data_IF_107369096526
#
_entry.id   IF_107369096526
#
_cell.length_a   1.000
_cell.length_b   1.000
_cell.length_c   1.000
_cell.angle_alpha   90.00
_cell.angle_beta   90.00
_cell.angle_gamma   90.00
#
_symmetry.space_group_name_H-M   'P 1'
#
loop_
_entity.id
_entity.type
_entity.pdbx_description
1 polymer ?
#
# COMPACT_ATOMS: atom_id res chain seq x y z
N UNK A 1 -19.18 3.14 28.02
CA UNK A 1 -18.16 3.19 27.09
C UNK A 1 -17.64 4.68 27.25
N UNK A 2 -16.47 4.81 27.00
CA UNK A 2 -16.21 6.38 26.66
C UNK A 2 -16.70 6.72 24.95
N UNK A 3 -16.95 7.71 24.55
CA UNK A 3 -17.25 8.06 23.00
C UNK A 3 -16.16 7.42 22.43
N UNK A 4 -16.22 6.59 21.60
CA UNK A 4 -15.48 6.44 20.47
C UNK A 4 -15.16 7.60 19.56
N UNK A 5 -13.49 8.40 19.72
CA UNK A 5 -13.25 9.22 18.34
C UNK A 5 -13.48 8.74 16.64
N UNK A 6 -14.19 9.13 15.99
CA UNK A 6 -14.34 8.73 14.56
C UNK A 6 -12.25 8.42 13.95
N UNK A 7 -12.33 7.50 13.18
CA UNK A 7 -11.26 7.15 12.44
C UNK A 7 -12.08 7.19 11.24
N UNK A 8 -10.79 8.01 10.31
CA UNK A 8 -11.06 7.93 8.76
C UNK A 8 -9.35 7.61 7.83
N UNK A 9 -10.06 6.23 7.92
CA UNK A 9 -8.64 5.43 7.60
C UNK A 9 -8.41 5.14 5.90
N UNK A 10 -7.53 5.91 5.18
CA UNK A 10 -7.71 5.95 3.72
C UNK A 10 -6.69 5.45 3.21
N UNK A 11 -6.95 4.80 2.06
CA UNK A 11 -5.59 4.23 1.51
C UNK A 11 -5.22 5.51 0.15
N UNK A 12 -3.74 5.15 0.68
CA UNK A 12 -2.98 5.52 -0.73
C UNK A 12 -2.40 4.56 -1.75
N UNK A 13 -2.21 4.55 -2.94
CA UNK A 13 -1.49 3.33 -3.55
C UNK A 13 -0.11 3.66 -3.99
N UNK A 14 0.80 4.35 -3.00
CA UNK A 14 2.31 4.52 -3.49
C UNK A 14 2.86 3.19 -3.60
N UNK A 15 3.68 2.94 -5.50
CA UNK A 15 4.49 1.82 -5.31
C UNK A 15 5.86 1.92 -4.71
N UNK A 16 5.98 1.75 -3.62
CA UNK A 16 7.33 2.00 -3.50
C UNK A 16 7.74 0.28 -3.19
N UNK A 17 8.50 -0.22 -3.72
CA UNK A 17 9.14 -1.96 -3.94
C UNK A 17 9.33 -2.39 -2.58
N UNK A 18 8.24 -3.06 -2.01
CA UNK A 18 8.15 -4.58 -1.49
C UNK A 18 7.64 -5.57 -2.22
N UNK A 19 8.30 -6.38 -2.58
CA UNK A 19 8.36 -7.43 -3.05
C UNK A 19 7.12 -8.10 -2.32
N UNK A 20 6.30 -9.15 -2.82
CA UNK A 20 5.71 -10.04 -2.40
C UNK A 20 5.62 -11.35 -3.34
N UNK A 21 6.61 -11.96 -3.16
CA UNK A 21 7.10 -13.39 -3.44
C UNK A 21 5.90 -14.12 -3.20
N UNK A 22 5.22 -14.97 -4.26
CA UNK A 22 3.99 -16.00 -3.91
C UNK A 22 5.06 -16.81 -4.52
N UNK A 23 5.33 -17.27 -4.03
CA UNK A 23 5.92 -18.98 -3.86
C UNK A 23 6.25 -19.91 -2.51
N UNK A 24 5.00 -20.41 -1.97
CA UNK A 24 5.36 -21.78 -1.12
C UNK A 24 5.93 -22.56 -1.92
N UNK A 25 7.56 -23.17 -0.91
CA UNK A 25 7.37 -24.53 -0.85
C UNK A 25 6.78 -25.83 0.50
N UNK A 26 5.82 -26.23 -0.08
CA UNK A 26 5.85 -27.51 0.80
C UNK A 26 6.89 -28.40 1.51
N UNK A 27 6.54 -29.17 2.67
CA UNK A 27 7.83 -30.13 3.51
C UNK A 27 8.96 -29.66 3.68
N UNK A 28 9.09 -29.20 4.79
CA UNK A 28 10.37 -30.58 5.87
C UNK A 28 10.17 -30.34 7.18
N UNK A 29 9.64 -31.43 7.86
CA UNK A 29 9.25 -31.52 9.41
C UNK A 29 11.04 -31.92 9.50
N UNK A 30 11.29 -31.50 10.89
CA UNK A 30 12.43 -32.56 11.46
C UNK A 30 12.31 -31.86 12.71
N UNK A 31 12.47 -32.38 13.91
CA UNK A 31 12.76 -32.32 15.18
C UNK A 31 13.58 -31.72 16.04
N UNK A 32 14.18 -31.28 16.83
CA UNK A 32 14.31 -31.68 18.34
C UNK A 32 14.25 -30.32 19.26
N UNK A 33 14.06 -30.83 20.64
CA UNK A 33 13.89 -30.12 21.66
C UNK A 33 15.09 -30.07 22.45
N UNK A 34 15.38 -28.82 23.19
CA UNK A 34 15.98 -29.11 24.52
C UNK A 34 15.74 -27.93 25.24
N UNK A 35 15.49 -27.62 26.47
CA UNK A 35 14.88 -27.10 27.48
C UNK A 35 16.46 -25.91 28.15
N UNK A 36 16.00 -25.08 28.77
CA UNK A 36 16.42 -24.59 29.86
C UNK A 36 15.95 -23.10 30.31
N UNK A 37 15.56 -23.67 32.23
CA UNK A 37 14.67 -22.55 32.81
C UNK A 37 15.81 -21.59 33.44
N UNK A 38 15.38 -20.51 33.85
CA UNK A 38 15.34 -20.04 35.31
C UNK A 38 16.41 -18.33 35.09
N UNK A 39 15.99 -17.68 35.93
CA UNK A 39 16.28 -17.19 37.04
C UNK A 39 17.54 -15.69 36.74
N UNK A 40 16.16 -14.58 37.28
CA UNK A 40 17.31 -13.65 38.31
C UNK A 40 17.92 -11.88 37.80
N UNK A 41 16.70 -11.19 37.73
CA UNK A 41 17.06 -9.73 38.85
C UNK A 41 18.07 -8.86 38.02
N UNK A 42 18.07 -7.66 37.54
CA UNK A 42 18.76 -6.56 38.56
C UNK A 42 19.87 -5.84 38.05
N UNK A 43 19.84 -5.32 37.07
CA UNK A 43 21.32 -4.27 37.31
C UNK A 43 21.37 -3.53 35.86
N UNK A 44 21.14 -2.40 35.82
CA UNK A 44 21.51 -0.86 35.20
C UNK A 44 22.00 -1.02 33.91
N UNK A 45 21.67 -0.27 32.57
CA UNK A 45 22.10 -0.47 31.66
C UNK A 45 23.25 0.38 31.36
N UNK A 46 24.49 -0.31 30.58
CA UNK A 46 25.55 0.80 30.30
C UNK A 46 25.55 0.34 28.60
N UNK A 47 25.54 0.57 27.96
CA UNK A 47 25.89 0.17 26.17
C UNK A 47 27.45 0.24 25.83
N UNK A 48 28.27 -1.02 25.56
CA UNK A 48 29.63 -0.91 25.07
C UNK A 48 28.98 -1.31 23.83
N UNK A 49 29.77 -1.04 22.54
CA UNK A 49 29.27 -1.86 21.13
C UNK A 49 30.92 -3.10 21.40
N UNK A 50 30.32 -4.30 20.88
CA UNK A 50 30.93 -5.36 20.67
C UNK A 50 30.98 -5.76 19.22
N UNK A 51 30.79 -5.04 18.12
CA UNK A 51 30.38 -4.70 16.92
C UNK A 51 31.79 -5.02 16.17
N UNK A 52 32.71 -3.88 16.66
CA UNK A 52 34.23 -3.98 16.09
C UNK A 52 35.37 -4.74 16.31
N UNK A 53 35.02 -6.19 16.83
CA UNK A 53 36.45 -7.06 16.95
C UNK A 53 35.83 -8.11 15.76
N UNK A 54 35.39 -8.26 15.32
CA UNK A 54 35.24 -9.40 13.86
C UNK A 54 35.03 -8.90 12.66
N UNK A 55 35.21 -7.54 12.34
CA UNK A 55 35.93 -7.17 11.15
C UNK A 55 37.13 -7.12 10.78
N UNK A 56 38.12 -6.84 11.74
CA UNK A 56 39.31 -7.39 11.17
C UNK A 56 39.89 -8.46 11.49
N UNK A 57 39.30 -9.45 11.28
CA UNK A 57 39.92 -10.41 11.23
C UNK A 57 39.49 -11.38 9.78
N UNK A 58 38.93 -10.71 9.06
CA UNK A 58 38.50 -11.56 7.75
C UNK A 58 39.12 -10.56 6.58
N UNK A 59 39.79 -9.14 6.69
CA UNK A 59 40.04 -8.39 6.01
C UNK A 59 41.87 -8.76 5.25
N UNK A 60 41.99 -9.66 6.47
CA UNK A 60 43.67 -9.73 6.51
C UNK A 60 43.69 -11.57 5.30
N UNK A 61 42.72 -11.97 5.55
CA UNK A 61 42.76 -13.08 4.23
C UNK A 61 42.41 -13.02 2.99
N UNK A 62 41.89 -11.47 2.48
CA UNK A 62 41.74 -11.71 1.24
C UNK A 62 42.76 -10.81 0.59
N UNK A 63 43.93 -10.25 1.07
CA UNK A 63 44.61 -9.86 0.20
C UNK A 63 45.86 -10.75 0.14
N UNK A 64 45.76 -11.50 0.50
CA UNK A 64 47.12 -12.76 0.00
C UNK A 64 46.64 -13.41 -1.52
N UNK A 65 45.34 -13.10 -1.61
CA UNK A 65 44.59 -14.24 -3.13
C UNK A 65 44.67 -13.23 -4.60
N UNK A 66 44.65 -11.83 -3.88
CA UNK A 66 44.72 -10.89 -5.45
C UNK A 66 46.25 -10.94 -6.04
N UNK A 67 47.14 -11.37 -5.75
CA UNK A 67 48.84 -10.65 -6.51
C UNK A 67 48.78 -11.99 -7.54
N UNK A 68 48.44 -12.68 -8.08
CA UNK A 68 48.68 -13.14 -9.52
C UNK A 68 47.47 -13.44 -10.92
N UNK A 69 47.85 -12.56 -11.69
CA UNK A 69 47.29 -12.52 -12.90
C UNK A 69 47.62 -11.58 -14.18
N UNK A 70 49.03 -10.82 -14.41
CA UNK A 70 48.84 -10.08 -15.09
C UNK A 70 48.66 -11.02 -17.12
N UNK A 71 47.80 -10.46 -18.25
CA UNK A 71 47.80 -10.42 -19.37
C UNK A 71 46.67 -9.39 -20.20
N UNK A 72 47.62 -8.95 -20.40
CA UNK A 72 46.75 -7.54 -21.73
C UNK A 72 46.54 -8.00 -23.12
N UNK A 73 45.61 -6.91 -23.73
CA UNK A 73 45.63 -6.89 -25.08
C UNK A 73 44.52 -6.07 -25.42
N UNK A 74 45.21 -4.62 -26.02
CA UNK A 74 44.73 -4.00 -26.78
C UNK A 74 42.78 -3.45 -26.91
N UNK A 75 42.57 -2.33 -26.93
CA UNK A 75 40.94 -1.70 -27.23
C UNK A 75 41.78 -0.19 -27.01
N UNK A 76 41.54 0.81 -28.17
CA UNK A 76 42.34 1.86 -28.57
C UNK A 76 41.03 3.14 -27.99
N UNK A 77 42.20 3.83 -27.34
CA UNK A 77 41.35 4.87 -26.27
C UNK A 77 40.48 5.73 -26.70
N UNK A 78 40.36 5.99 -27.85
CA UNK A 78 39.33 6.96 -28.37
C UNK A 78 38.06 6.26 -28.36
N UNK A 79 37.25 5.17 -28.29
CA UNK A 79 35.89 4.65 -28.02
C UNK A 79 35.79 4.21 -26.73
N UNK A 80 37.27 4.61 -25.39
CA UNK A 80 36.82 4.29 -24.23
C UNK A 80 36.12 5.10 -23.67
N UNK A 81 36.55 6.45 -24.46
CA UNK A 81 36.02 7.90 -23.52
C UNK A 81 34.82 8.27 -23.47
N UNK A 82 34.02 8.06 -24.82
CA UNK A 82 32.79 7.99 -24.56
C UNK A 82 31.92 6.85 -23.98
N UNK A 83 32.62 5.75 -24.24
CA UNK A 83 31.48 4.49 -23.48
C UNK A 83 31.79 4.44 -21.70
N UNK A 84 32.96 5.46 -21.54
CA UNK A 84 32.75 5.61 -20.02
C UNK A 84 32.21 6.22 -18.92
N UNK A 85 32.11 7.84 -20.00
CA UNK A 85 31.36 9.14 -19.66
C UNK A 85 29.73 8.55 -19.70
N UNK A 86 29.25 7.42 -20.11
CA UNK A 86 27.89 7.02 -20.36
C UNK A 86 27.25 5.76 -19.18
N UNK A 87 28.52 5.76 -18.31
CA UNK A 87 28.20 4.63 -17.25
C UNK A 87 27.54 5.08 -15.49
N UNK A 88 26.66 4.23 -14.97
CA UNK A 88 25.80 4.70 -13.86
C UNK A 88 26.59 5.07 -12.76
N UNK A 89 27.92 4.53 -12.84
CA UNK A 89 29.36 4.99 -11.24
C UNK A 89 30.37 4.53 -12.70
N UNK A 90 31.09 6.01 -12.24
CA UNK A 90 32.31 6.33 -12.88
C UNK A 90 33.36 5.02 -11.62
N UNK A 91 34.37 4.31 -12.04
CA UNK A 91 35.28 4.02 -11.07
C UNK A 91 35.48 4.98 -10.22
N UNK A 92 35.25 4.30 -8.79
CA UNK A 92 35.86 5.44 -7.78
C UNK A 92 37.17 5.48 -7.98
N UNK A 93 37.74 6.27 -8.36
CA UNK A 93 39.40 6.67 -7.84
C UNK A 93 39.47 6.60 -6.32
N UNK A 94 40.56 5.41 -6.03
CA UNK A 94 40.45 5.52 -4.59
C UNK A 94 41.35 7.11 -3.92
N UNK A 95 40.49 7.69 -3.60
CA UNK A 95 40.95 8.93 -2.80
C UNK A 95 41.13 8.39 -1.60
N UNK A 96 42.05 8.05 -1.04
CA UNK A 96 41.96 7.91 0.65
C UNK A 96 41.81 9.19 1.64
N UNK A 97 41.07 9.96 1.69
CA UNK A 97 41.05 10.98 2.92
C UNK A 97 39.55 10.70 3.42
N UNK A 98 39.16 11.02 4.66
CA UNK A 98 38.01 11.08 5.43
C UNK A 98 37.25 11.83 4.70
N UNK A 99 36.05 10.68 4.30
CA UNK A 99 34.52 11.12 4.16
C UNK A 99 33.76 11.78 3.88
N UNK A 100 33.93 12.14 2.52
CA UNK A 100 33.27 13.35 1.84
C UNK A 100 32.10 12.54 1.15
N UNK A 101 31.36 12.01 1.67
CA UNK A 101 29.78 11.66 1.30
C UNK A 101 29.33 12.52 -0.36
N UNK A 102 29.09 11.95 -0.89
CA UNK A 102 28.95 13.01 -2.11
C UNK A 102 27.80 12.21 -2.52
N UNK A 103 26.56 13.16 -3.27
CA UNK A 103 25.16 12.52 -3.47
C UNK A 103 25.53 12.20 -4.68
N UNK A 104 25.14 10.94 -5.51
CA UNK A 104 25.00 10.18 -6.08
C UNK A 104 24.64 10.42 -7.47
N UNK A 105 24.09 11.53 -7.62
CA UNK A 105 23.60 12.19 -9.27
C UNK A 105 24.19 13.37 -9.43
N UNK A 106 25.51 13.03 -10.22
CA UNK A 106 26.05 14.27 -11.04
C UNK A 106 25.19 15.04 -12.00
N UNK A 107 25.09 16.13 -11.89
CA UNK A 107 24.53 17.21 -12.98
C UNK A 107 25.27 17.14 -14.50
N UNK A 108 26.66 16.53 -14.79
CA UNK A 108 27.49 16.51 -16.03
C UNK A 108 26.98 15.24 -16.51
N UNK A 109 26.87 13.98 -15.38
CA UNK A 109 26.08 12.63 -16.14
C UNK A 109 25.14 12.16 -16.20
N UNK A 110 24.09 13.07 -15.50
CA UNK A 110 22.56 12.27 -15.54
C UNK A 110 21.81 13.49 -16.35
N UNK A 111 22.02 14.96 -15.51
CA UNK A 111 21.08 15.69 -16.84
C UNK A 111 20.17 15.33 -17.89
N UNK A 112 21.64 14.85 -18.73
CA UNK A 112 20.86 14.61 -20.58
C UNK A 112 19.75 13.27 -20.22
N UNK A 113 20.79 12.53 -19.10
CA UNK A 113 19.48 10.54 -19.21
C UNK A 113 18.23 11.61 -18.12
N UNK A 114 17.93 11.83 -17.48
CA UNK A 114 16.85 12.62 -17.00
C UNK A 114 15.85 12.94 -17.86
N UNK A 115 16.55 13.88 -18.50
CA UNK A 115 15.78 14.87 -19.88
C UNK A 115 14.68 13.38 -20.79
N UNK A 116 15.76 12.79 -21.16
CA UNK A 116 15.68 11.91 -21.86
C UNK A 116 14.75 10.75 -21.66
N UNK A 117 14.97 10.65 -20.46
CA UNK A 117 14.05 9.31 -19.84
C UNK A 117 12.44 9.99 -19.39
N UNK A 118 12.58 11.12 -18.79
CA UNK A 118 11.66 12.04 -18.94
C UNK A 118 10.42 12.42 -20.36
N UNK A 119 11.18 12.29 -21.49
CA UNK A 119 10.47 12.72 -22.54
C UNK A 119 9.86 11.59 -23.28
N UNK A 120 10.66 10.20 -22.88
CA UNK A 120 9.87 8.58 -23.17
C UNK A 120 8.73 8.68 -22.35
N UNK A 121 8.89 9.14 -21.20
CA UNK A 121 7.65 8.78 -19.82
C UNK A 121 6.89 9.20 -20.34
N UNK A 122 6.37 10.76 -21.07
CA UNK A 122 5.76 11.52 -21.30
C UNK A 122 4.97 11.02 -22.75
N UNK A 123 5.97 11.06 -23.72
CA UNK A 123 5.60 10.67 -25.29
C UNK A 123 4.78 9.21 -24.98
N UNK A 124 5.77 8.47 -24.86
CA UNK A 124 5.27 6.90 -24.36
C UNK A 124 4.24 6.14 -23.48
N UNK A 125 4.84 6.92 -22.35
CA UNK A 125 3.89 6.21 -21.34
C UNK A 125 2.80 6.47 -21.09
N UNK A 126 2.59 7.99 -21.35
CA UNK A 126 1.29 8.97 -21.08
C UNK A 126 0.48 9.44 -22.30
N UNK A 127 1.41 9.90 -23.39
CA UNK A 127 0.31 10.62 -24.85
C UNK A 127 0.24 9.48 -25.54
N UNK A 128 0.98 8.43 -25.70
CA UNK A 128 0.79 7.37 -26.56
C UNK A 128 0.08 6.35 -25.71
N UNK A 129 0.09 5.89 -24.53
CA UNK A 129 -0.48 5.25 -24.02
C UNK A 129 -2.13 5.41 -23.72
N UNK A 130 -2.42 6.52 -23.32
CA UNK A 130 -3.78 7.04 -23.39
C UNK A 130 -4.38 7.45 -24.81
N UNK A 131 -3.81 7.33 -26.12
CA UNK A 131 -4.81 7.81 -27.21
C UNK A 131 -5.86 6.34 -28.07
N UNK A 132 -6.36 6.35 -28.06
CA UNK A 132 -7.39 5.34 -28.56
C UNK A 132 -6.89 5.22 -29.52
N UNK A 133 -5.92 5.67 -30.49
CA UNK A 133 -5.35 5.27 -32.10
C UNK A 133 -4.74 3.54 -31.63
N UNK A 134 -4.09 3.50 -29.97
CA UNK A 134 -3.52 2.86 -29.64
C UNK A 134 -4.21 1.04 -29.01
N UNK A 135 -2.88 0.57 -28.95
CA UNK A 135 -3.43 -0.37 -27.87
C UNK A 135 -3.66 -0.46 -26.59
N UNK A 136 -4.57 -1.27 -26.23
CA UNK A 136 -4.78 -1.06 -24.79
C UNK A 136 -3.24 -2.01 -23.83
N UNK A 137 -3.52 -3.01 -24.39
CA UNK A 137 -2.02 -4.15 -23.78
C UNK A 137 -1.71 -4.66 -25.36
N UNK A 138 -0.28 -4.97 -25.25
CA UNK A 138 0.66 -5.57 -26.43
C UNK A 138 0.51 -6.84 -25.76
N UNK A 139 -0.26 -8.44 -25.96
CA UNK A 139 -0.54 -8.99 -25.06
C UNK A 139 0.49 -10.14 -25.68
N UNK A 140 1.57 -10.43 -24.94
CA UNK A 140 2.95 -11.80 -25.28
C UNK A 140 2.46 -12.81 -24.06
N UNK A 141 2.72 -13.74 -23.72
CA UNK A 141 2.98 -14.89 -23.12
C UNK A 141 4.14 -14.74 -22.08
N UNK A 142 3.85 -15.10 -20.84
CA UNK A 142 4.96 -14.95 -19.99
C UNK A 142 6.53 -15.84 -20.08
N UNK A 143 6.24 -17.01 -20.76
CA UNK A 143 7.80 -17.74 -21.67
C UNK A 143 7.76 -17.07 -22.73
N UNK A 144 7.08 -15.80 -23.26
CA UNK A 144 7.75 -14.94 -24.26
C UNK A 144 7.89 -13.76 -23.88
N UNK A 145 7.49 -12.97 -23.11
CA UNK A 145 8.09 -12.08 -22.28
C UNK A 145 8.89 -12.51 -21.73
N UNK A 146 9.65 -13.09 -20.97
CA UNK A 146 10.55 -13.16 -20.15
C UNK A 146 11.83 -13.23 -20.99
N UNK A 147 12.19 -13.93 -22.53
CA UNK A 147 13.00 -13.75 -23.16
C UNK A 147 12.99 -12.52 -23.92
N UNK A 148 12.02 -11.54 -23.96
CA UNK A 148 12.17 -10.01 -24.52
C UNK A 148 12.78 -8.93 -23.29
N UNK A 149 12.36 -9.46 -22.42
CA UNK A 149 12.72 -8.44 -21.69
C UNK A 149 14.77 -8.23 -20.81
N UNK A 150 15.12 -9.58 -20.96
CA UNK A 150 16.28 -9.80 -20.72
C UNK A 150 16.58 -9.75 -19.44
N UNK A 151 15.59 -10.28 -18.17
CA UNK A 151 15.79 -10.26 -16.91
C UNK A 151 16.95 -10.21 -16.15
N UNK A 152 17.67 -10.93 -17.10
CA UNK A 152 18.97 -11.35 -15.77
C UNK A 152 19.83 -9.84 -15.54
N UNK A 153 19.85 -9.94 -13.77
CA UNK A 153 20.97 -9.46 -13.45
C UNK A 153 22.24 -9.32 -13.23
N UNK A 154 23.12 -8.62 -14.36
CA UNK A 154 24.00 -8.57 -14.68
C UNK A 154 25.26 -8.24 -13.77
N UNK A 155 26.53 -8.40 -12.93
CA UNK A 155 26.81 -7.85 -12.11
C UNK A 155 28.27 -6.56 -12.74
N UNK A 156 27.46 -5.94 -13.75
CA UNK A 156 28.52 -5.04 -14.39
C UNK A 156 27.19 -3.69 -14.30
N UNK A 157 27.39 -2.23 -14.73
CA UNK A 157 26.42 -1.37 -15.12
C UNK A 157 26.12 -1.33 -16.91
N UNK A 158 24.46 -1.08 -16.57
CA UNK A 158 24.27 -0.44 -18.15
C UNK A 158 25.02 0.90 -18.41
N UNK A 159 24.97 1.37 -20.06
CA UNK A 159 24.46 2.53 -20.26
C UNK A 159 23.35 3.42 -20.54
N UNK A 160 23.30 4.14 -20.19
CA UNK A 160 22.61 5.51 -20.44
C UNK A 160 21.09 4.43 -21.83
N UNK A 161 21.84 4.63 -22.52
CA UNK A 161 20.88 4.37 -24.14
C UNK A 161 20.16 3.06 -23.86
N UNK A 162 21.51 1.98 -23.05
CA UNK A 162 20.27 0.10 -23.17
C UNK A 162 19.09 0.59 -21.73
N UNK A 163 19.27 1.55 -21.19
CA UNK A 163 18.09 1.66 -19.89
C UNK A 163 16.99 2.43 -20.40
N UNK A 164 17.28 3.31 -21.40
CA UNK A 164 16.51 3.94 -22.05
C UNK A 164 15.40 2.99 -22.96
N UNK A 165 16.02 2.07 -23.52
CA UNK A 165 15.77 0.84 -24.33
C UNK A 165 15.21 0.02 -23.64
N UNK A 166 15.42 0.08 -22.59
CA UNK A 166 14.79 -1.23 -21.86
C UNK A 166 13.50 -0.55 -20.95
N UNK A 167 13.42 0.91 -20.95
CA UNK A 167 12.32 1.57 -20.10
C UNK A 167 11.13 1.32 -21.58
N UNK A 168 11.66 2.07 -22.99
CA UNK A 168 10.87 1.73 -24.43
C UNK A 168 9.76 0.29 -24.14
N UNK A 169 10.43 -0.55 -24.15
CA UNK A 169 9.94 -1.88 -23.89
C UNK A 169 9.31 -2.38 -22.36
N UNK A 170 9.49 -1.91 -21.49
CA UNK A 170 8.81 -1.86 -20.32
C UNK A 170 7.31 -1.84 -20.65
N UNK A 171 7.38 0.24 -20.95
CA UNK A 171 6.61 0.47 -21.79
C UNK A 171 5.45 0.30 -22.50
N UNK A 172 5.73 -0.29 -23.72
CA UNK A 172 5.84 -1.31 -24.56
C UNK A 172 4.49 -2.51 -24.12
N UNK A 173 4.94 -3.15 -23.46
CA UNK A 173 4.85 -4.74 -23.27
C UNK A 173 3.55 -4.54 -21.80
N UNK A 174 3.90 -3.04 -21.18
CA UNK A 174 2.95 -2.85 -20.17
C UNK A 174 1.66 -2.77 -20.24
N UNK A 175 0.47 -2.89 -19.38
CA UNK A 175 -1.02 -2.65 -19.80
C UNK A 175 -1.25 -1.26 -19.56
N UNK A 176 -1.73 -0.50 -20.71
CA UNK A 176 -2.12 1.02 -20.54
C UNK A 176 -3.15 0.88 -19.63
N UNK A 177 -3.00 1.01 -18.66
CA UNK A 177 -3.77 1.36 -17.58
C UNK A 177 -4.61 2.64 -17.66
N UNK A 178 -4.26 3.66 -18.03
CA UNK A 178 -5.01 5.24 -18.66
C UNK A 178 -5.42 5.02 -19.35
N UNK A 179 -5.36 4.11 -20.82
CA UNK A 179 -6.22 4.13 -21.89
C UNK A 179 -7.38 4.19 -21.74
N UNK A 180 -8.56 4.71 -22.36
CA UNK A 180 -10.03 5.10 -21.95
C UNK A 180 -10.76 4.02 -22.66
N UNK A 181 -10.10 2.55 -22.50
CA UNK A 181 -11.21 1.23 -23.08
C UNK A 181 -10.24 0.52 -22.04
N UNK A 182 -9.59 1.05 -21.30
CA UNK A 182 -9.18 0.15 -20.02
C UNK A 182 -10.36 0.29 -18.83
N UNK A 183 -11.07 -0.89 -18.82
CA UNK A 183 -12.11 -0.98 -17.73
C UNK A 183 -12.17 -2.74 -16.98
N UNK A 184 -11.19 -3.15 -16.95
CA UNK A 184 -10.66 -4.35 -16.16
C UNK A 184 -10.78 -3.87 -15.19
N UNK A 185 -10.34 -3.14 -14.22
CA UNK A 185 -10.21 -2.72 -12.42
C UNK A 185 -10.99 -1.22 -12.27
N UNK A 186 -11.11 -1.62 -10.73
CA UNK A 186 -11.85 -0.19 -10.43
C UNK A 186 -10.97 1.40 -10.27
N UNK A 187 -9.96 0.93 -10.99
CA UNK A 187 -9.05 1.95 -11.51
C UNK A 187 -9.05 2.52 -12.74
N UNK A 188 -8.74 3.57 -13.38
CA UNK A 188 -8.63 3.65 -15.16
C UNK A 188 -8.19 5.00 -15.18
N UNK A 189 -7.55 5.45 -16.09
CA UNK A 189 -6.68 7.16 -16.52
C UNK A 189 -5.59 7.45 -15.80
N UNK A 190 -5.20 8.28 -16.01
CA UNK A 190 -4.11 9.21 -15.83
C UNK A 190 -4.52 10.60 -15.24
N UNK A 191 -4.55 10.99 -14.30
CA UNK A 191 -5.09 12.46 -13.47
C UNK A 191 -3.32 13.38 -13.93
N UNK A 192 -3.08 14.67 -14.73
CA UNK A 192 -1.98 14.79 -15.28
C UNK A 192 -1.47 15.23 -13.70
N UNK A 193 -2.17 16.04 -12.97
CA UNK A 193 -2.08 16.35 -11.54
C UNK A 193 -1.41 15.66 -10.73
N UNK A 194 -2.10 14.31 -10.43
CA UNK A 194 -1.85 13.17 -9.59
C UNK A 194 -0.55 12.87 -10.13
N UNK A 195 -0.04 12.44 -10.77
CA UNK A 195 1.28 12.09 -11.95
C UNK A 195 2.74 12.96 -11.51
N UNK A 196 2.07 14.64 -11.69
CA UNK A 196 3.10 15.58 -11.47
C UNK A 196 3.08 15.18 -9.86
N UNK A 197 2.26 14.80 -9.34
CA UNK A 197 2.69 15.08 -7.15
C UNK A 197 3.62 13.91 -7.07
N UNK A 198 3.14 12.74 -7.56
CA UNK A 198 3.83 11.22 -7.51
C UNK A 198 5.26 11.39 -8.08
N UNK A 199 5.46 12.22 -9.18
CA UNK A 199 7.03 12.95 -9.85
C UNK A 199 7.54 13.54 -8.82
N UNK A 200 7.12 14.37 -8.24
CA UNK A 200 7.41 15.18 -7.18
C UNK A 200 7.88 14.58 -6.15
N UNK A 201 7.04 13.69 -5.26
CA UNK A 201 6.90 12.71 -4.38
C UNK A 201 8.27 11.77 -4.21
N UNK A 202 8.56 11.13 -5.76
CA UNK A 202 9.44 10.51 -5.53
C UNK A 202 11.11 11.24 -6.17
N UNK A 203 11.06 12.54 -6.41
CA UNK A 203 11.91 13.17 -6.27
C UNK A 203 12.59 13.37 -4.90
N UNK A 204 11.55 13.56 -4.28
CA UNK A 204 11.83 14.31 -3.04
C UNK A 204 12.31 12.74 -1.68
N UNK A 205 11.79 11.56 -2.16
CA UNK A 205 11.73 10.63 -1.73
C UNK A 205 11.10 10.57 0.03
N UNK A 206 10.30 10.62 0.51
CA UNK A 206 10.02 11.29 1.80
C UNK A 206 9.51 9.62 2.64
N UNK A 207 10.13 10.04 4.29
CA UNK A 207 9.36 9.17 4.87
C UNK A 207 8.48 9.76 6.29
N UNK A 208 7.50 9.67 5.66
CA UNK A 208 6.24 10.14 6.42
C UNK A 208 6.45 9.69 8.30
N UNK A 209 7.56 9.61 8.83
CA UNK A 209 7.21 8.77 10.16
C UNK A 209 7.53 10.38 11.46
N UNK A 210 8.24 11.36 11.06
CA UNK A 210 8.25 12.38 11.90
C UNK A 210 8.12 13.72 10.80
N UNK A 211 7.87 15.04 12.02
CA UNK A 211 7.54 16.16 11.34
C UNK A 211 8.95 16.54 10.95
N UNK A 212 10.13 16.43 11.81
CA UNK A 212 11.60 16.56 11.17
C UNK A 212 11.88 16.10 9.73
N UNK A 213 11.44 14.97 9.18
CA UNK A 213 11.80 14.38 8.15
C UNK A 213 10.89 14.46 6.68
N UNK A 214 9.49 15.11 7.25
CA UNK A 214 8.58 15.14 6.18
C UNK A 214 7.26 16.11 6.40
N UNK A 215 8.37 17.75 7.22
CA UNK A 215 7.36 18.79 7.40
C UNK A 215 6.16 18.85 6.35
N UNK A 216 5.97 19.14 5.24
CA UNK A 216 5.06 19.28 4.26
C UNK A 216 4.22 18.37 4.10
N UNK A 217 4.73 16.90 4.15
CA UNK A 217 4.06 16.05 3.69
C UNK A 217 3.14 15.84 5.25
N UNK A 218 3.76 15.85 6.33
CA UNK A 218 2.79 15.69 7.53
C UNK A 218 1.79 16.71 7.84
N UNK A 219 2.14 18.48 7.19
CA UNK A 219 1.48 19.33 7.04
C UNK A 219 -0.09 18.54 6.25
N UNK A 220 0.48 18.61 4.88
CA UNK A 220 -0.50 17.77 3.87
C UNK A 220 -1.77 16.93 4.24
N UNK A 221 -1.24 15.57 4.66
CA UNK A 221 -1.64 14.33 5.22
C UNK A 221 -2.43 15.08 5.93
N UNK A 222 -2.51 15.57 7.34
CA UNK A 222 -3.35 16.18 8.09
C UNK A 222 -4.65 16.87 7.68
N UNK A 223 -4.04 17.95 6.50
CA UNK A 223 -5.04 18.95 5.99
C UNK A 223 -6.17 17.82 5.06
N UNK A 224 -5.81 17.03 4.31
CA UNK A 224 -6.49 16.13 3.36
C UNK A 224 -7.34 14.97 3.99
N UNK A 225 -6.37 14.44 5.36
CA UNK A 225 -7.51 13.81 6.34
C UNK A 225 -8.66 14.72 7.03
N UNK A 226 -8.64 15.42 7.26
CA UNK A 226 -9.58 16.40 8.08
C UNK A 226 -10.44 17.07 7.09
N UNK A 227 -10.01 17.37 5.89
CA UNK A 227 -10.89 17.26 4.57
C UNK A 227 -12.10 16.32 4.55
N UNK A 228 -11.58 15.28 4.37
CA UNK A 228 -11.93 13.55 4.30
C UNK A 228 -13.22 13.48 5.34
N UNK A 229 -12.71 13.67 6.44
CA UNK A 229 -13.38 13.31 7.64
C UNK A 229 -14.94 14.59 7.77
N UNK A 230 -14.53 15.65 7.01
CA UNK A 230 -15.46 17.16 6.64
C UNK A 230 -16.72 16.38 5.38
N UNK A 231 -15.95 16.09 5.02
CA UNK A 231 -16.92 15.05 3.53
C UNK A 231 -17.25 14.43 3.71
N UNK A 232 -17.52 13.27 4.52
CA UNK A 232 -17.71 12.07 5.50
C UNK A 232 -18.40 12.76 6.09
N UNK A 233 -18.93 13.90 6.48
CA UNK A 233 -19.64 14.20 7.59
C UNK A 233 -19.71 14.21 9.16
N UNK A 234 -18.90 14.20 9.36
CA UNK A 234 -17.97 14.19 10.95
C UNK A 234 -18.06 16.09 11.49
N UNK A 235 -18.33 15.94 12.50
CA UNK A 235 -18.53 17.06 12.80
C UNK A 235 -17.17 18.04 13.22
N UNK A 236 -17.44 19.26 12.48
CA UNK A 236 -15.88 20.45 12.42
C UNK A 236 -14.96 19.35 11.64
N UNK A 237 -14.97 18.04 11.14
CA UNK A 237 -14.10 17.27 10.35
C UNK A 237 -13.22 16.80 11.66
N UNK A 238 -13.65 16.64 12.66
CA UNK A 238 -13.02 16.19 13.90
C UNK A 238 -13.15 14.37 13.68
N UNK A 239 -12.03 14.06 14.49
CA UNK A 239 -11.46 12.58 14.44
C UNK A 239 -9.97 12.83 14.19
N UNK A 240 -9.68 11.45 14.10
CA UNK A 240 -8.25 10.74 13.60
C UNK A 240 -8.34 9.96 12.07
N UNK A 241 -6.82 10.11 11.62
CA UNK A 241 -6.95 9.08 10.60
C UNK A 241 -5.31 9.24 10.17
N UNK A 242 -5.30 8.02 8.97
CA UNK A 242 -3.99 7.53 8.54
C UNK A 242 -4.16 7.15 7.07
N UNK A 243 -3.12 7.77 6.06
CA UNK A 243 -3.04 7.12 5.10
C UNK A 243 -2.29 5.31 5.01
N UNK A 244 -3.44 4.43 4.70
CA UNK A 244 -2.66 2.87 4.33
C UNK A 244 -2.19 2.50 3.12
N UNK A 245 -1.64 1.84 3.29
CA UNK A 245 -0.92 1.08 1.49
C UNK A 245 -2.13 0.04 1.52
N UNK A 246 -2.92 0.16 0.27
CA UNK A 246 -4.27 -0.06 0.30
C UNK A 246 -5.08 -0.06 1.10
N UNK A 247 -6.45 -0.31 0.47
CA UNK A 247 -8.19 -0.10 1.26
C UNK A 247 -8.14 -1.84 2.23
N UNK A 248 -7.26 -3.53 1.71
CA UNK A 248 -7.16 -4.07 2.40
C UNK A 248 -6.52 -3.59 3.85
N UNK A 249 -5.74 -2.96 4.36
CA UNK A 249 -5.31 -2.24 5.24
C UNK A 249 -5.53 -1.39 6.20
N UNK A 250 -6.49 -0.48 5.42
CA UNK A 250 -7.24 0.57 6.29
C UNK A 250 -8.48 -0.81 6.67
N UNK A 251 -9.08 -1.86 6.23
CA UNK A 251 -10.07 -2.41 6.94
C UNK A 251 -9.17 -3.16 8.14
N UNK A 252 -8.32 -3.60 7.84
CA UNK A 252 -7.48 -4.15 8.83
C UNK A 252 -7.29 -3.22 10.23
N UNK A 253 -6.52 -2.32 9.90
CA UNK A 253 -6.69 -0.97 10.89
C UNK A 253 -8.01 -0.57 11.28
N UNK A 254 -9.16 -0.74 10.38
CA UNK A 254 -10.52 -0.55 11.42
C UNK A 254 -11.03 -1.70 12.36
N UNK A 255 -10.53 -3.16 12.13
CA UNK A 255 -10.64 -4.30 13.15
C UNK A 255 -9.94 -4.04 13.88
N UNK A 256 -8.70 -3.48 14.11
CA UNK A 256 -7.48 -3.53 15.05
C UNK A 256 -8.08 -2.73 16.29
N UNK A 257 -8.91 -1.32 15.35
CA UNK A 257 -9.07 -0.46 16.70
C UNK A 257 -10.60 -0.75 16.87
N UNK A 258 -11.61 -1.31 16.48
CA UNK A 258 -12.38 -1.90 16.69
C UNK A 258 -12.38 -3.06 18.48
N UNK A 259 -11.32 -3.65 17.88
CA UNK A 259 -11.19 -4.60 19.19
C UNK A 259 -10.08 -4.00 20.44
N UNK A 260 -9.59 -2.78 19.92
CA UNK A 260 -9.10 -2.42 20.80
C UNK A 260 -9.73 -1.58 21.93
N UNK A 261 -10.66 -0.42 20.92
CA UNK A 261 -12.03 -0.19 21.70
C UNK A 261 -12.62 -0.90 22.54
N UNK A 262 -13.36 -2.48 22.08
CA UNK A 262 -13.43 -3.58 23.25
C UNK A 262 -13.01 -3.85 24.33
N UNK A 263 -11.60 -4.30 23.64
CA UNK A 263 -10.98 -5.16 24.68
C UNK A 263 -9.56 -4.64 24.66
N UNK A 264 -8.67 -3.51 25.13
CA UNK A 264 -7.96 -2.88 24.84
C UNK A 264 -6.56 -3.79 25.78
N UNK A 265 -7.04 -4.66 26.69
CA UNK A 265 -5.91 -5.60 26.72
C UNK A 265 -5.27 -6.76 25.97
N UNK A 266 -5.85 -7.16 24.84
CA UNK A 266 -5.46 -7.62 24.03
C UNK A 266 -4.05 -7.07 23.19
N UNK A 267 -3.93 -5.52 23.29
CA UNK A 267 -2.52 -5.34 23.14
C UNK A 267 -1.36 -6.62 23.74
N UNK A 268 -1.69 -6.40 25.56
CA UNK A 268 -0.19 -6.75 25.32
C UNK A 268 -0.73 -8.45 25.98
N UNK A 269 -2.10 -8.89 26.39
CA UNK A 269 -2.41 -10.45 26.64
C UNK A 269 -2.82 -11.19 25.76
N UNK A 270 -2.89 -10.73 24.13
CA UNK A 270 -3.11 -11.46 23.38
C UNK A 270 -4.69 -11.88 23.12
N UNK A 271 -5.18 -12.61 21.99
CA UNK A 271 -6.53 -12.91 22.19
C UNK A 271 -6.87 -13.69 23.06
N UNK A 272 -6.31 -14.77 23.98
CA UNK A 272 -7.21 -15.15 24.44
C UNK A 272 -7.05 -14.83 25.54
N UNK A 273 -6.65 -13.88 26.06
CA UNK A 273 -7.58 -12.71 27.47
C UNK A 273 -9.04 -12.46 27.34
N UNK A 274 -9.76 -12.57 26.08
CA UNK A 274 -10.68 -11.97 26.08
C UNK A 274 -11.65 -12.84 25.30
N UNK A 275 -13.16 -13.18 25.29
CA UNK A 275 -13.80 -14.05 24.74
C UNK A 275 -13.83 -14.03 23.45
N UNK A 276 -14.71 -15.62 22.39
CA UNK A 276 -14.56 -15.35 21.26
C UNK A 276 -15.81 -14.29 20.94
N UNK A 277 -14.98 -13.69 19.95
CA UNK A 277 -15.21 -12.16 19.01
C UNK A 277 -15.59 -12.20 17.66
N UNK A 278 -16.77 -11.83 17.42
CA UNK A 278 -17.32 -12.64 15.96
C UNK A 278 -17.32 -10.64 15.43
N UNK A 279 -17.54 -10.53 14.40
CA UNK A 279 -17.09 -9.85 13.06
C UNK A 279 -18.47 -9.78 11.98
N UNK A 280 -19.45 -8.98 11.87
CA UNK A 280 -20.48 -9.31 10.63
C UNK A 280 -19.90 -8.11 9.61
N UNK A 281 -20.00 -8.88 8.09
CA UNK A 281 -20.00 -8.28 6.90
C UNK A 281 -20.72 -8.77 5.96
N UNK A 282 -21.01 -7.95 4.94
CA UNK A 282 -21.87 -8.68 3.52
C UNK A 282 -21.22 -10.30 2.95
N UNK A 283 -22.18 -10.91 2.93
CA UNK A 283 -21.54 -12.50 1.88
C UNK A 283 -20.76 -11.56 0.58
N UNK A 284 -21.23 -10.27 0.30
CA UNK A 284 -20.58 -9.60 -1.37
C UNK A 284 -19.66 -8.39 -0.53
N UNK A 285 -18.93 -8.88 0.24
CA UNK A 285 -18.04 -7.74 1.10
C UNK A 285 -16.56 -8.16 0.11
N UNK A 286 -15.79 -7.19 0.45
CA UNK A 286 -14.48 -7.31 0.04
C UNK A 286 -13.53 -8.36 0.55
N UNK A 287 -12.72 -9.36 0.35
CA UNK A 287 -12.29 -10.59 0.74
C UNK A 287 -11.73 -9.91 2.19
N UNK A 288 -10.81 -8.86 2.37
CA UNK A 288 -10.04 -7.76 2.89
C UNK A 288 -10.60 -8.20 3.80
N UNK A 289 -11.80 -8.05 4.57
CA UNK A 289 -12.25 -8.12 5.73
C UNK A 289 -12.07 -9.89 6.58
N UNK A 290 -11.92 -10.54 5.63
CA UNK A 290 -11.55 -12.44 6.34
C UNK A 290 -10.38 -12.45 6.25
N UNK A 291 -9.26 -12.22 4.96
CA UNK A 291 -7.93 -12.12 4.90
C UNK A 291 -7.89 -11.55 6.32
N UNK A 292 -8.12 -9.92 6.67
CA UNK A 292 -7.03 -9.63 7.74
C UNK A 292 -7.93 -10.12 9.05
N UNK A 293 -8.94 -10.26 9.09
CA UNK A 293 -9.47 -11.16 10.87
C UNK A 293 -9.05 -12.19 10.65
N UNK A 294 -8.39 -12.99 10.24
CA UNK A 294 -7.78 -14.24 10.08
C UNK A 294 -5.90 -13.78 10.19
N UNK A 295 -5.54 -12.92 10.05
CA UNK A 295 -4.48 -12.20 9.89
C UNK A 295 -4.24 -11.55 11.49
N UNK A 296 -5.45 -11.52 11.97
CA UNK A 296 -4.98 -10.38 13.11
C UNK A 296 -5.44 -11.88 14.51
N UNK A 297 -5.51 -12.79 13.93
CA UNK A 297 -5.99 -14.03 14.84
C UNK A 297 -7.35 -14.22 15.42
N UNK A 298 -8.48 -13.47 15.01
CA UNK A 298 -9.71 -13.90 15.26
C UNK A 298 -10.29 -15.20 14.53
N UNK A 299 -9.31 -15.80 13.45
CA UNK A 299 -9.88 -16.82 12.36
C UNK A 299 -10.86 -16.13 11.23
N UNK A 300 -11.09 -16.95 10.56
CA UNK A 300 -12.03 -16.64 9.31
C UNK A 300 -13.18 -16.82 9.78
N UNK A 301 -13.30 -17.86 10.93
CA UNK A 301 -14.82 -18.82 11.17
C UNK A 301 -15.63 -17.34 12.03
N UNK A 302 -14.65 -16.38 12.67
CA UNK A 302 -15.55 -15.54 13.43
C UNK A 302 -16.10 -14.03 12.65
N UNK A 303 -15.76 -14.49 11.44
CA UNK A 303 -16.44 -13.48 10.72
C UNK A 303 -17.57 -14.09 9.90
N UNK A 304 -19.05 -13.55 10.19
CA UNK A 304 -20.25 -13.89 10.29
C UNK A 304 -20.55 -13.41 8.88
N UNK A 305 -20.79 -13.71 7.64
CA UNK A 305 -21.65 -13.23 6.33
C UNK A 305 -22.88 -13.45 6.38
N UNK A 306 -23.21 -11.86 6.40
CA UNK A 306 -24.65 -11.30 6.27
C UNK A 306 -25.35 -12.21 5.21
N UNK A 307 -26.33 -12.44 5.03
CA UNK A 307 -26.90 -12.64 3.91
C UNK A 307 -27.54 -10.98 3.08
N UNK A 308 -27.42 -11.16 1.68
CA UNK A 308 -27.95 -9.49 0.83
C UNK A 308 -29.44 -9.78 0.00
N UNK A 309 -29.76 -8.82 -0.41
CA UNK A 309 -31.18 -9.10 -0.63
C UNK A 309 -30.65 -9.09 -2.45
N UNK A 310 -31.45 -9.17 -3.56
CA UNK A 310 -31.78 -8.95 -4.65
C UNK A 310 -30.65 -8.18 -5.50
N UNK A 311 -30.29 -6.74 -4.69
CA UNK A 311 -29.35 -5.87 -5.16
C UNK A 311 -27.91 -6.46 -4.21
N UNK A 312 -27.95 -6.79 -3.78
CA UNK A 312 -26.33 -7.43 -3.55
C UNK A 312 -25.97 -6.45 -2.06
N UNK A 313 -27.15 -6.15 -0.86
CA UNK A 313 -27.34 -5.26 0.06
C UNK A 313 -27.77 -5.92 1.46
N UNK A 314 -26.79 -5.94 2.64
CA UNK A 314 -27.32 -6.25 3.64
C UNK A 314 -28.67 -6.57 3.91
N UNK A 315 -29.05 -7.42 4.24
CA UNK A 315 -30.73 -7.58 5.33
C UNK A 315 -30.24 -7.38 6.64
N UNK A 316 -30.73 -6.24 7.36
CA UNK A 316 -30.95 -6.20 8.21
C UNK A 316 -31.45 -6.89 9.08
N UNK A 317 -32.46 -7.89 9.09
CA UNK A 317 -32.87 -8.91 9.66
C UNK A 317 -32.27 -10.03 10.11
N UNK A 318 -31.18 -10.41 8.76
CA UNK A 318 -30.03 -11.79 9.04
C UNK A 318 -28.92 -10.96 9.59
N UNK A 319 -28.39 -9.66 10.00
CA UNK A 319 -27.51 -9.09 10.48
C UNK A 319 -28.25 -9.40 12.44
N UNK A 320 -29.77 -8.98 12.44
CA UNK A 320 -29.93 -9.01 14.24
C UNK A 320 -29.85 -10.88 14.07
N UNK A 321 -30.60 -11.23 13.93
CA UNK A 321 -30.33 -13.34 13.84
C UNK A 321 -29.31 -13.36 14.26
N UNK A 322 -27.96 -12.76 13.43
CA UNK A 322 -27.26 -13.32 13.80
C UNK A 322 -26.33 -12.90 14.42
N UNK A 323 -26.32 -11.39 15.31
CA UNK A 323 -25.79 -10.97 16.62
C UNK A 323 -26.66 -12.05 17.73
N UNK A 324 -28.12 -12.06 18.16
CA UNK A 324 -28.57 -12.50 18.74
C UNK A 324 -27.69 -14.47 18.68
N UNK A 325 -27.67 -15.06 17.56
CA UNK A 325 -27.11 -15.58 17.63
C UNK A 325 -26.07 -16.18 18.62
N UNK A 326 -25.26 -15.03 17.95
CA UNK A 326 -23.90 -15.00 18.81
C UNK A 326 -23.54 -14.95 20.50
N UNK A 327 -24.97 -13.99 20.71
CA UNK A 327 -25.00 -13.92 22.25
C UNK A 327 -25.19 -14.98 23.23
N UNK A 328 -26.45 -15.84 22.26
CA UNK A 328 -26.45 -17.18 22.82
C UNK A 328 -25.81 -18.76 22.84
N UNK A 329 -24.53 -17.81 21.60
CA UNK A 329 -23.41 -18.41 21.89
C UNK A 329 -22.30 -18.83 23.07
N UNK A 330 -22.51 -17.45 23.71
CA UNK A 330 -21.73 -16.88 24.57
C UNK A 330 -20.51 -16.35 23.95
N UNK A 331 -20.65 -15.98 22.58
CA UNK A 331 -19.60 -15.27 21.86
C UNK A 331 -20.01 -13.66 22.15
N UNK A 332 -18.99 -12.38 21.70
CA UNK A 332 -18.94 -10.72 21.41
C UNK A 332 -19.51 -10.45 20.43
N UNK A 333 -20.18 -9.87 19.93
CA UNK A 333 -20.50 -9.19 18.58
C UNK A 333 -19.74 -7.69 18.93
N UNK A 334 -18.65 -7.47 18.69
CA UNK A 334 -18.02 -6.21 18.47
C UNK A 334 -17.84 -5.32 17.25
N UNK A 335 -18.17 -5.53 15.82
CA UNK A 335 -17.96 -5.01 14.90
C UNK A 335 -19.18 -5.55 13.83
N UNK A 336 -19.49 -4.56 12.77
CA UNK A 336 -19.99 -5.03 11.68
C UNK A 336 -19.39 -3.61 10.74
N UNK A 337 -18.31 -4.59 9.62
CA UNK A 337 -18.43 -4.28 8.36
C UNK A 337 -19.15 -4.01 7.45
N UNK A 338 -20.02 -2.71 6.97
CA UNK A 338 -20.61 -2.40 6.13
C UNK A 338 -19.98 -2.00 4.60
N UNK A 339 -20.56 -2.40 3.45
CA UNK A 339 -20.02 -1.74 2.47
C UNK A 339 -20.60 -0.78 1.68
N UNK A 340 -20.09 0.76 1.31
CA UNK A 340 -20.67 1.55 0.53
C UNK A 340 -19.83 1.18 -0.66
N UNK A 341 -20.64 0.68 -1.68
CA UNK A 341 -20.04 0.48 -3.37
C UNK A 341 -19.47 -1.15 -2.90
N UNK A 342 -19.68 -2.36 -3.37
CA UNK A 342 -19.47 -3.75 -3.33
C UNK A 342 -18.34 -3.68 -4.83
N UNK A 343 -17.58 -4.39 -5.04
CA UNK A 343 -16.49 -4.77 -6.02
C UNK A 343 -16.82 -5.34 -7.23
N UNK A 344 -18.51 -6.22 -7.04
CA UNK A 344 -18.89 -6.66 -8.26
C UNK A 344 -20.09 -5.58 -8.85
N UNK A 345 -20.66 -5.25 -8.39
CA UNK A 345 -22.35 -5.15 -8.41
C UNK A 345 -22.23 -3.78 -7.95
N UNK A 346 -21.47 -2.97 -7.08
CA UNK A 346 -21.63 -1.27 -6.51
C UNK A 346 -22.38 -0.82 -5.79
N UNK A 347 -22.74 -2.25 -4.86
CA UNK A 347 -24.10 -2.21 -4.17
C UNK A 347 -23.80 -1.24 -2.86
N UNK A 348 -24.88 -0.17 -2.29
CA UNK A 348 -24.54 0.09 -0.97
C UNK A 348 -25.65 -0.60 -0.13
N UNK A 349 -24.82 -0.88 1.25
CA UNK A 349 -25.30 -1.84 2.50
C UNK A 349 -26.55 0.17 3.13
N UNK A 350 -27.67 -0.58 3.40
CA UNK A 350 -28.67 0.66 4.07
C UNK A 350 -27.95 1.14 5.59
N UNK A 351 -27.19 1.66 5.44
CA UNK A 351 -26.22 2.55 6.61
C UNK A 351 -27.01 2.34 8.03
N UNK A 352 -28.24 3.41 7.87
CA UNK A 352 -29.50 3.75 8.43
C UNK A 352 -29.77 2.49 9.64
N UNK A 353 -29.79 1.42 8.73
CA UNK A 353 -30.66 0.69 9.45
C UNK A 353 -29.37 -0.77 10.56
N UNK A 354 -28.31 -0.36 9.56
CA UNK A 354 -27.10 -0.98 10.48
C UNK A 354 -26.70 -0.21 11.21
N UNK A 355 -26.84 1.27 11.33
CA UNK A 355 -26.03 1.58 12.56
C UNK A 355 -26.83 1.66 13.64
N UNK A 356 -27.89 1.76 13.32
CA UNK A 356 -29.19 1.55 14.43
C UNK A 356 -28.55 0.33 15.86
N UNK A 357 -28.99 -0.28 14.91
CA UNK A 357 -28.15 -2.30 14.90
C UNK A 357 -27.21 -1.87 16.43
N UNK A 358 -26.34 -1.48 15.27
CA UNK A 358 -24.42 -1.19 16.41
C UNK A 358 -24.51 0.09 17.57
N UNK A 359 -25.83 0.40 17.28
CA UNK A 359 -26.02 1.89 18.83
C UNK A 359 -26.61 0.37 19.87
N UNK A 360 -27.61 -0.07 19.42
CA UNK A 360 -28.55 -1.53 19.91
C UNK A 360 -27.52 -2.13 20.74
N UNK A 361 -26.92 -2.64 19.88
CA UNK A 361 -25.80 -3.98 20.37
C UNK A 361 -24.60 -3.46 21.19
N UNK A 362 -24.16 -2.25 20.86
CA UNK A 362 -22.71 -1.51 20.73
C UNK A 362 -21.87 -2.08 20.52
N UNK A 363 -21.84 -2.50 19.36
CA UNK A 363 -21.21 -2.79 18.29
C UNK A 363 -20.29 -1.48 17.23
N UNK A 364 -18.84 -1.11 17.05
CA UNK A 364 -18.31 -0.95 16.01
C UNK A 364 -18.72 -0.89 14.52
N UNK A 365 -19.10 -0.06 13.85
CA UNK A 365 -19.67 0.31 12.91
C UNK A 365 -18.38 1.09 11.59
N UNK A 366 -18.19 -0.34 11.15
CA UNK A 366 -16.84 0.17 9.69
C UNK A 366 -17.94 0.43 8.84
N UNK A 367 -17.60 1.74 8.01
CA UNK A 367 -17.79 1.58 6.37
C UNK A 367 -16.73 1.25 5.41
N UNK A 368 -16.58 0.06 4.93
CA UNK A 368 -15.78 -0.08 3.74
C UNK A 368 -16.46 0.72 2.44
N UNK A 369 -16.03 2.21 2.58
CA UNK A 369 -16.27 3.15 1.28
C UNK A 369 -15.08 3.47 0.06
N UNK A 370 -13.93 2.21 0.40
CA UNK A 370 -13.17 2.21 -0.87
C UNK A 370 -13.40 2.47 -1.87
N UNK A 371 -14.50 1.92 -2.36
CA UNK A 371 -14.80 2.14 -3.99
C UNK A 371 -15.84 3.41 -3.63
N UNK A 372 -16.99 3.31 -3.34
CA UNK A 372 -18.01 3.77 -3.52
C UNK A 372 -17.65 5.70 -2.62
N UNK A 373 -16.77 5.77 -1.79
CA UNK A 373 -16.46 6.58 -1.14
C UNK A 373 -16.41 8.11 -1.95
N UNK A 374 -15.83 8.22 -3.37
CA UNK A 374 -15.85 8.64 -4.31
C UNK A 374 -17.39 9.59 -4.70
N UNK A 375 -18.66 8.97 -4.41
CA UNK A 375 -20.04 9.15 -4.17
C UNK A 375 -20.29 10.87 -3.21
N UNK A 376 -19.11 10.41 -2.17
CA UNK A 376 -19.39 11.49 -1.17
C UNK A 376 -19.14 13.02 -1.95
N UNK A 377 -17.99 13.48 -2.69
CA UNK A 377 -18.01 14.56 -3.54
C UNK A 377 -19.18 14.77 -4.53
N UNK A 378 -19.83 13.72 -4.89
CA UNK A 378 -21.12 14.29 -6.03
C UNK A 378 -22.01 15.22 -5.13
N UNK A 379 -22.44 15.98 -5.56
CA UNK A 379 -24.11 15.92 -4.33
C UNK A 379 -25.37 15.69 -5.23
N UNK A 380 -24.73 14.93 -6.73
CA UNK A 380 -26.21 14.34 -6.89
C UNK A 380 -25.94 12.74 -6.12
N UNK A 381 -24.80 12.53 -6.16
CA UNK A 381 -25.17 10.38 -5.53
C UNK A 381 -24.35 10.63 -4.26
N UNK A 382 -24.17 11.48 -3.08
CA UNK A 382 -23.94 11.33 -2.07
C UNK A 382 -24.84 10.84 -1.12
N UNK A 383 -25.89 10.90 -1.40
CA UNK A 383 -26.95 10.27 -0.72
C UNK A 383 -27.36 8.93 -0.85
N UNK A 384 -25.96 8.34 -1.93
CA UNK A 384 -26.25 6.78 -1.94
C UNK A 384 -25.40 6.31 -0.15
N UNK A 385 -24.97 6.62 0.61
CA UNK A 385 -23.90 6.86 1.83
C UNK A 385 -24.59 7.13 3.05
N UNK A 386 -26.18 7.79 3.02
CA UNK A 386 -26.47 8.57 4.16
C UNK A 386 -26.64 7.32 5.50
N UNK A 387 -26.16 7.94 6.24
CA UNK A 387 -25.81 7.13 7.30
C UNK A 387 -23.89 7.13 7.77
N UNK A 388 -23.33 7.38 6.86
CA UNK A 388 -22.36 7.08 6.82
C UNK A 388 -21.55 8.28 8.25
N UNK A 389 -22.36 9.05 8.18
CA UNK A 389 -22.01 10.11 9.18
C UNK A 389 -21.97 9.45 11.02
N UNK A 390 -22.50 8.33 11.10
CA UNK A 390 -22.75 7.54 12.01
C UNK A 390 -21.56 6.33 12.35
N UNK A 391 -20.64 6.39 11.64
CA UNK A 391 -19.37 5.40 11.53
C UNK A 391 -18.58 5.49 12.44
N UNK A 392 -18.13 4.97 13.05
CA UNK A 392 -17.01 5.15 13.79
C UNK A 392 -15.68 5.00 13.05
N UNK A 393 -15.60 4.21 12.09
CA UNK A 393 -14.45 4.60 10.85
C UNK A 393 -14.62 4.24 9.86
N UNK A 394 -14.30 4.57 8.54
CA UNK A 394 -14.40 4.80 6.86
C UNK A 394 -12.84 4.59 6.34
N UNK A 395 -13.13 3.08 5.57
CA UNK A 395 -12.15 3.00 4.73
C UNK A 395 -12.58 3.83 3.22
N UNK A 396 -11.36 4.88 2.80
CA UNK A 396 -11.58 5.31 1.72
C UNK A 396 -10.32 5.44 0.52
N UNK A 397 -10.39 4.98 -0.92
CA UNK A 397 -9.37 4.68 -1.56
C UNK A 397 -9.53 5.96 -2.75
N UNK A 398 -9.07 7.23 -2.59
CA UNK A 398 -9.07 8.34 -3.73
C UNK A 398 -8.36 7.75 -4.93
N UNK A 399 -7.33 6.41 -4.94
CA UNK A 399 -6.65 5.87 -6.26
C UNK A 399 -7.79 5.22 -7.18
N UNK A 400 -9.17 4.92 -6.40
CA UNK A 400 -9.97 4.03 -7.16
C UNK A 400 -11.14 5.00 -8.22
N UNK A 401 -12.40 4.80 -7.58
CA UNK A 401 -13.40 6.72 -8.08
C UNK A 401 -13.01 8.24 -7.33
N UNK A 402 -12.78 8.41 -8.48
CA UNK A 402 -13.34 10.14 -8.35
C UNK A 402 -13.98 10.57 -8.97
N UNK A 403 -15.12 11.49 -8.58
CA UNK A 403 -15.90 11.80 -9.60
C UNK A 403 -15.61 12.95 -10.22
N UNK A 404 -15.52 13.06 -11.53
CA UNK A 404 -15.06 14.78 -12.06
C UNK A 404 -15.87 15.77 -11.49
N UNK A 405 -15.57 17.09 -10.56
CA UNK A 405 -15.97 17.82 -10.58
C UNK A 405 -16.66 18.42 -11.49
N UNK A 406 -15.88 18.83 -12.24
CA UNK A 406 -16.69 19.33 -13.85
C UNK A 406 -17.69 19.01 -14.30
N UNK A 407 -18.21 18.03 -14.17
CA UNK A 407 -19.82 17.90 -14.69
C UNK A 407 -20.39 18.56 -13.77
N UNK A 408 -20.07 19.75 -12.39
CA UNK A 408 -20.62 20.95 -12.03
C UNK A 408 -21.05 22.29 -13.18
N UNK A 409 -20.00 22.03 -14.09
CA UNK A 409 -19.85 22.99 -15.01
C UNK A 409 -20.49 22.83 -16.44
N UNK A 410 -21.12 21.78 -16.36
CA UNK A 410 -21.98 20.91 -17.57
C UNK A 410 -23.54 21.59 -17.46
N UNK A 411 -23.93 21.27 -16.28
CA UNK A 411 -25.24 21.43 -15.75
C UNK A 411 -26.03 23.04 -15.72
N UNK A 412 -25.20 24.29 -15.82
CA UNK A 412 -25.25 25.65 -15.53
C UNK A 412 -25.61 25.99 -16.76
#
# INVERSE_FOLDING_TARGET
MPAASNACLISTYTQTSCFEDDKAPSDYISSDEEQLESGCTGRKFHYENKAERSFNAEMTAFEDFAGKNSIGAAFTRENFNEVVQDLMVAKSEKTSDFASYESLPEAAKHEKFFRAAFEVLLKEGVFSATSRKNKVNEWVNPEELEKVLELDVNPGPSSHGKLLDLMKTVIKYSVKTGHPYFVNQLFSSVDPYGLVGQWLADTLNPSVYTYEVSPVFSLMEEHVLAQMRSIVGFPEGAGDGIFCPGGSMANGYAISCARHYAFPQIKTQGLASCPRLVLYTSEDAHYSIKKLAAFEGLGSDNVYLIKTDARGRILPEDLRAQIERTLSEGAVPFMVSATSGTTVLGAFDPLPAIADLCTEYKMWLHVDAAWGGGALVSRKHRHLLNGIERADSVTWNPHTFQVDLDEQSRQN
#
